data_IF_306729774483
#
_entry.id   IF_306729774483
#
_cell.length_a   1.000
_cell.length_b   1.000
_cell.length_c   1.000
_cell.angle_alpha   90.00
_cell.angle_beta   90.00
_cell.angle_gamma   90.00
#
_symmetry.space_group_name_H-M   'P 1'
#
loop_
_entity.id
_entity.type
_entity.pdbx_description
1 polymer ?
#
# COMPACT_ATOMS: atom_id res chain seq x y z
N UNK A 1 70.72 -12.25 -57.85
CA UNK A 1 71.50 -13.05 -58.71
C UNK A 1 72.47 -13.73 -57.12
N UNK A 2 72.01 -15.06 -57.44
CA UNK A 2 72.81 -16.13 -56.36
C UNK A 2 71.75 -16.38 -54.99
N UNK A 3 71.17 -17.50 -55.26
CA UNK A 3 72.13 -18.90 -54.86
C UNK A 3 71.67 -19.20 -53.20
N UNK A 4 70.51 -19.48 -52.40
CA UNK A 4 71.26 -20.59 -51.91
C UNK A 4 70.04 -21.57 -51.42
N UNK A 5 69.24 -22.83 -51.88
CA UNK A 5 68.98 -24.27 -51.32
C UNK A 5 69.58 -24.25 -50.14
N UNK A 6 69.22 -25.06 -49.30
CA UNK A 6 69.32 -26.13 -48.71
C UNK A 6 67.78 -26.91 -47.93
N UNK A 7 67.49 -27.94 -48.17
CA UNK A 7 66.63 -28.96 -47.27
C UNK A 7 66.71 -28.66 -45.94
N UNK A 8 65.51 -29.20 -44.97
CA UNK A 8 65.32 -30.20 -44.49
C UNK A 8 63.73 -30.87 -43.93
N UNK A 9 63.88 -32.11 -43.88
CA UNK A 9 62.94 -33.15 -44.21
C UNK A 9 61.80 -32.85 -43.12
N UNK A 10 60.63 -33.51 -43.01
CA UNK A 10 59.57 -34.27 -42.35
C UNK A 10 58.92 -33.48 -41.17
N UNK A 11 57.08 -34.04 -41.72
CA UNK A 11 56.54 -33.91 -40.73
C UNK A 11 55.09 -34.27 -41.22
N UNK A 12 54.63 -35.09 -41.73
CA UNK A 12 52.86 -35.62 -41.82
C UNK A 12 52.54 -35.22 -40.44
N UNK A 13 51.54 -34.52 -40.89
CA UNK A 13 50.28 -34.02 -39.82
C UNK A 13 49.06 -33.82 -40.92
N UNK A 14 48.07 -35.06 -40.90
CA UNK A 14 46.97 -34.59 -41.37
C UNK A 14 46.22 -33.51 -39.94
N UNK A 15 45.36 -32.34 -40.79
CA UNK A 15 45.24 -31.63 -39.74
C UNK A 15 43.41 -31.41 -40.15
N UNK A 16 42.66 -32.65 -39.70
CA UNK A 16 41.11 -32.77 -40.62
C UNK A 16 40.82 -31.37 -40.27
N UNK A 17 39.99 -30.65 -41.32
CA UNK A 17 39.03 -29.57 -41.09
C UNK A 17 37.47 -29.97 -40.51
N UNK A 18 37.57 -29.45 -39.20
CA UNK A 18 35.72 -30.25 -38.63
C UNK A 18 35.77 -28.28 -38.87
N UNK A 19 34.85 -28.17 -39.37
CA UNK A 19 33.85 -27.25 -39.37
C UNK A 19 33.74 -26.87 -38.85
N UNK A 20 33.24 -25.96 -37.54
CA UNK A 20 32.83 -25.23 -36.98
C UNK A 20 31.01 -24.54 -37.15
N UNK A 21 30.25 -25.58 -37.52
CA UNK A 21 28.71 -25.18 -37.14
C UNK A 21 28.35 -24.65 -36.09
N UNK A 22 28.27 -23.57 -35.59
CA UNK A 22 27.80 -22.83 -34.48
C UNK A 22 26.34 -23.70 -34.85
N UNK A 23 25.82 -24.10 -33.73
CA UNK A 23 24.82 -25.15 -33.85
C UNK A 23 24.19 -23.50 -32.75
N UNK A 24 22.95 -23.02 -33.24
CA UNK A 24 22.45 -21.56 -32.34
C UNK A 24 21.85 -22.85 -30.84
N UNK A 25 22.44 -21.88 -29.94
CA UNK A 25 22.05 -22.58 -28.41
C UNK A 25 20.19 -22.50 -28.06
N UNK A 26 19.73 -23.48 -28.03
CA UNK A 26 18.45 -22.81 -27.14
C UNK A 26 18.25 -21.95 -26.83
N UNK A 27 17.09 -21.07 -27.52
CA UNK A 27 16.77 -19.93 -26.82
C UNK A 27 15.81 -20.15 -25.28
N UNK A 28 16.64 -19.93 -23.62
CA UNK A 28 16.05 -20.27 -22.45
C UNK A 28 13.94 -19.66 -22.76
N UNK A 29 13.56 -20.89 -23.11
CA UNK A 29 12.17 -20.97 -22.82
C UNK A 29 11.91 -19.84 -21.78
N UNK A 30 11.52 -18.86 -21.98
CA UNK A 30 11.05 -18.11 -20.52
C UNK A 30 9.54 -19.05 -19.82
N UNK A 31 9.84 -19.47 -19.24
CA UNK A 31 9.04 -19.95 -17.99
C UNK A 31 8.21 -19.01 -17.87
N UNK A 32 6.59 -19.33 -17.99
CA UNK A 32 5.66 -18.65 -17.91
C UNK A 32 5.25 -18.80 -16.41
N UNK A 33 6.10 -18.20 -15.12
CA UNK A 33 5.65 -18.39 -14.08
C UNK A 33 3.78 -18.46 -13.72
N UNK A 34 3.40 -19.21 -14.23
CA UNK A 34 1.48 -19.43 -13.51
C UNK A 34 1.71 -18.82 -12.31
N UNK A 35 1.06 -18.05 -11.89
CA UNK A 35 0.79 -17.67 -10.52
C UNK A 35 -0.24 -18.70 -10.35
N UNK A 36 -0.08 -19.54 -9.55
CA UNK A 36 -1.11 -20.64 -9.28
C UNK A 36 -1.11 -19.60 -7.96
N UNK A 37 -2.53 -19.48 -8.03
CA UNK A 37 -3.64 -18.45 -6.76
C UNK A 37 -4.05 -19.91 -6.21
N UNK A 38 -3.44 -19.86 -4.48
CA UNK A 38 -3.65 -20.68 -3.83
C UNK A 38 -5.18 -20.30 -2.71
N UNK A 39 -5.88 -21.10 -2.95
CA UNK A 39 -7.36 -20.90 -2.28
C UNK A 39 -7.14 -20.65 -0.82
N UNK A 40 -7.03 -19.80 -0.10
CA UNK A 40 -7.35 -19.49 1.06
C UNK A 40 -8.58 -19.86 1.79
N UNK A 41 -8.38 -20.49 2.63
CA UNK A 41 -10.17 -20.89 3.71
C UNK A 41 -9.91 -19.87 4.55
N UNK A 42 -11.16 -19.28 4.67
CA UNK A 42 -11.95 -18.00 5.02
C UNK A 42 -12.46 -18.56 6.29
N UNK A 43 -12.51 -18.29 7.55
CA UNK A 43 -13.46 -18.43 8.62
C UNK A 43 -13.74 -17.44 9.44
N UNK A 44 -14.67 -17.92 10.28
CA UNK A 44 -14.98 -16.35 11.26
C UNK A 44 -13.76 -15.87 12.15
N UNK A 45 -13.94 -14.59 11.99
CA UNK A 45 -12.74 -13.76 12.86
C UNK A 45 -11.47 -12.84 11.41
N UNK A 46 -11.87 -14.09 10.24
CA UNK A 46 -11.44 -13.21 9.06
C UNK A 46 -11.75 -11.78 8.66
N UNK A 47 -11.46 -11.26 7.92
CA UNK A 47 -11.47 -9.66 7.10
C UNK A 47 -10.56 -9.44 6.19
N UNK A 48 -12.02 -8.90 4.79
CA UNK A 48 -10.91 -8.25 3.55
C UNK A 48 -11.48 -8.80 2.69
N UNK A 49 -11.34 -8.74 1.25
CA UNK A 49 -11.61 -9.09 -0.28
C UNK A 49 -12.64 -10.14 -0.72
N UNK A 50 -11.74 -11.33 0.64
CA UNK A 50 -12.53 -12.90 0.29
C UNK A 50 -13.50 -12.68 1.21
N UNK A 51 -13.74 -12.36 2.14
CA UNK A 51 -14.73 -11.89 3.37
C UNK A 51 -16.19 -11.81 2.43
N UNK A 52 -15.61 -10.43 1.70
CA UNK A 52 -16.60 -9.20 0.92
C UNK A 52 -17.26 -9.94 -0.41
N UNK A 53 -16.42 -11.56 -1.05
CA UNK A 53 -16.73 -11.78 -1.92
C UNK A 53 -17.71 -12.95 -1.51
N UNK A 54 -17.43 -13.49 -0.01
CA UNK A 54 -18.69 -14.56 0.45
C UNK A 54 -19.81 -13.96 0.56
N UNK A 55 -19.87 -12.77 1.12
CA UNK A 55 -20.95 -11.71 1.50
C UNK A 55 -21.70 -11.56 0.49
N UNK A 56 -21.19 -11.20 -0.52
CA UNK A 56 -21.79 -10.95 -1.84
C UNK A 56 -22.44 -12.26 -2.53
N UNK A 57 -21.82 -13.21 -2.60
CA UNK A 57 -22.13 -14.16 -3.32
C UNK A 57 -22.84 -15.16 -2.92
N UNK A 58 -23.26 -14.67 -0.94
CA UNK A 58 -24.39 -15.07 -0.28
C UNK A 58 -25.26 -14.22 -0.21
N UNK A 59 -25.03 -13.28 -0.82
CA UNK A 59 -26.44 -12.25 -0.84
C UNK A 59 -26.56 -11.83 0.83
N UNK A 60 -25.66 -11.60 1.35
CA UNK A 60 -25.49 -11.04 2.64
C UNK A 60 -24.97 -9.43 3.41
N UNK A 61 -25.48 -8.80 3.72
CA UNK A 61 -24.44 -7.68 4.19
C UNK A 61 -22.78 -7.72 4.16
N UNK A 62 -22.58 -6.81 3.29
CA UNK A 62 -21.29 -6.84 2.86
C UNK A 62 -20.67 -5.96 3.71
N UNK A 63 -19.89 -6.25 5.08
CA UNK A 63 -19.42 -5.43 5.75
C UNK A 63 -17.59 -6.15 5.82
N UNK A 64 -17.20 -6.97 4.84
CA UNK A 64 -16.31 -7.23 4.59
C UNK A 64 -15.42 -8.27 6.24
N UNK A 65 -16.29 -8.34 7.15
CA UNK A 65 -15.98 -8.66 8.07
C UNK A 65 -16.58 -10.55 8.60
N UNK A 66 -16.42 -11.67 8.68
CA UNK A 66 -16.20 -12.56 8.77
C UNK A 66 -16.69 -12.81 10.26
N UNK A 67 -18.36 -12.43 10.22
CA UNK A 67 -18.82 -12.10 11.88
C UNK A 67 -19.46 -13.40 12.14
N UNK A 68 -20.87 -13.50 13.24
CA UNK A 68 -21.63 -14.17 13.26
C UNK A 68 -22.39 -14.60 12.53
N UNK A 69 -23.09 -13.56 11.29
CA UNK A 69 -23.71 -13.65 10.39
C UNK A 69 -23.52 -14.11 9.29
N UNK A 70 -22.19 -13.76 8.87
CA UNK A 70 -21.52 -14.11 7.57
C UNK A 70 -21.13 -15.76 7.92
N UNK A 71 -20.82 -16.49 9.12
CA UNK A 71 -20.45 -17.64 9.80
C UNK A 71 -22.01 -18.28 9.19
N UNK A 72 -23.22 -17.75 9.53
CA UNK A 72 -24.79 -18.48 9.92
C UNK A 72 -25.07 -18.84 8.21
N UNK A 73 -24.22 -17.75 7.27
CA UNK A 73 -24.73 -17.91 5.74
C UNK A 73 -23.83 -18.97 5.80
N UNK A 74 -22.93 -19.16 5.63
CA UNK A 74 -21.84 -19.97 5.20
C UNK A 74 -22.05 -21.42 5.26
N UNK A 75 -22.58 -21.66 6.59
CA UNK A 75 -23.22 -22.99 7.19
C UNK A 75 -24.47 -23.04 6.44
N UNK A 76 -25.39 -22.09 6.20
CA UNK A 76 -26.46 -22.15 6.09
C UNK A 76 -26.67 -22.98 4.03
N UNK A 77 -25.39 -22.09 3.56
CA UNK A 77 -25.16 -22.09 2.24
C UNK A 77 -24.45 -23.45 1.83
N UNK A 78 -23.65 -24.50 2.53
CA UNK A 78 -22.78 -25.20 2.79
C UNK A 78 -23.66 -26.29 2.75
N UNK A 79 -25.04 -25.88 3.88
CA UNK A 79 -26.04 -27.07 4.11
C UNK A 79 -26.77 -27.50 2.71
N UNK A 80 -27.13 -26.46 2.12
CA UNK A 80 -28.22 -26.47 0.63
C UNK A 80 -27.21 -27.24 -0.58
N UNK A 81 -26.19 -26.36 -0.62
CA UNK A 81 -25.22 -27.63 -1.59
C UNK A 81 -24.70 -29.01 -1.52
N UNK A 82 -25.12 -29.26 -0.20
CA UNK A 82 -24.45 -30.92 0.21
C UNK A 82 -22.84 -31.06 0.57
N UNK A 83 -22.79 -29.79 1.22
CA UNK A 83 -20.79 -29.46 1.63
C UNK A 83 -20.97 -30.14 3.31
N UNK A 84 -19.84 -30.14 4.18
CA UNK A 84 -19.74 -30.12 5.34
C UNK A 84 -19.63 -28.73 5.89
N UNK A 85 -20.86 -28.76 6.86
CA UNK A 85 -21.31 -27.21 6.87
C UNK A 85 -20.37 -26.88 8.53
N UNK A 86 -19.45 -26.61 8.14
CA UNK A 86 -18.17 -26.36 9.45
C UNK A 86 -18.26 -25.00 9.24
N UNK A 87 -18.81 -24.03 8.53
CA UNK A 87 -18.81 -22.66 8.58
C UNK A 87 -17.27 -21.77 7.73
N UNK A 88 -16.54 -22.58 7.41
CA UNK A 88 -15.32 -22.19 6.93
C UNK A 88 -15.39 -22.85 5.51
N UNK A 89 -15.17 -21.26 4.17
CA UNK A 89 -14.71 -21.45 2.92
C UNK A 89 -13.75 -21.89 2.25
N UNK A 90 -13.88 -23.05 2.54
CA UNK A 90 -12.66 -24.02 2.12
C UNK A 90 -13.19 -24.20 0.31
N UNK A 91 -11.88 -24.93 -0.26
CA UNK A 91 -11.32 -24.90 -1.85
C UNK A 91 -13.05 -25.25 -2.26
N UNK A 92 -13.98 -26.67 -1.94
CA UNK A 92 -15.04 -26.55 -1.82
C UNK A 92 -16.20 -25.75 -1.85
N UNK A 93 -15.98 -25.27 -0.67
CA UNK A 93 -17.28 -23.88 -0.72
C UNK A 93 -17.39 -22.98 -1.68
N UNK A 94 -15.91 -22.45 -1.94
CA UNK A 94 -15.51 -21.75 -2.95
C UNK A 94 -15.74 -21.95 -4.06
N UNK A 95 -15.61 -23.41 -4.64
CA UNK A 95 -16.01 -23.73 -5.82
C UNK A 95 -17.36 -23.58 -5.82
N UNK A 96 -18.29 -24.25 -5.29
CA UNK A 96 -19.63 -23.84 -5.03
C UNK A 96 -20.24 -22.86 -4.99
N UNK A 97 -19.38 -21.62 -4.43
CA UNK A 97 -19.42 -20.40 -4.64
C UNK A 97 -19.19 -19.90 -5.97
N UNK A 98 -19.21 -20.44 -6.84
CA UNK A 98 -18.70 -20.02 -8.62
C UNK A 98 -17.33 -19.50 -8.58
N UNK A 99 -16.34 -20.55 -7.85
CA UNK A 99 -14.78 -20.36 -8.09
C UNK A 99 -14.37 -19.37 -7.10
N UNK A 100 -12.77 -19.74 -6.66
CA UNK A 100 -11.97 -18.66 -5.74
C UNK A 100 -11.21 -17.95 -6.57
N UNK A 101 -11.65 -16.31 -6.12
CA UNK A 101 -11.91 -14.93 -6.98
C UNK A 101 -9.79 -14.46 -6.84
N UNK A 102 -9.75 -15.79 -7.76
CA UNK A 102 -8.03 -15.02 -8.10
C UNK A 102 -7.61 -13.79 -8.67
N UNK A 103 -8.46 -13.18 -9.58
CA UNK A 103 -8.03 -12.13 -9.86
C UNK A 103 -8.75 -11.21 -8.85
N UNK A 104 -9.73 -11.27 -8.33
CA UNK A 104 -9.65 -10.27 -6.96
C UNK A 104 -8.59 -10.82 -5.80
N UNK A 105 -7.99 -11.14 -5.48
CA UNK A 105 -6.58 -11.61 -5.21
C UNK A 105 -5.34 -10.83 -5.98
N UNK A 106 -5.83 -10.80 -7.58
CA UNK A 106 -4.62 -10.65 -8.21
C UNK A 106 -4.52 -8.78 -8.93
N UNK A 107 -5.82 -8.54 -8.05
CA UNK A 107 -5.49 -6.79 -8.09
C UNK A 107 -5.36 -6.37 -6.75
N UNK A 108 -4.83 -6.97 -5.56
CA UNK A 108 -4.42 -6.21 -4.87
C UNK A 108 -3.03 -5.07 -5.77
N UNK A 109 -3.10 -4.01 -5.82
CA UNK A 109 -1.44 -3.69 -5.87
C UNK A 109 -0.95 -3.84 -5.02
N UNK A 110 -0.08 -4.60 -5.02
CA UNK A 110 0.73 -5.37 -3.54
C UNK A 110 1.44 -3.59 -3.23
N UNK A 111 1.49 -3.53 -1.66
CA UNK A 111 2.09 -3.17 -0.99
C UNK A 111 3.70 -2.86 -1.53
N UNK A 112 4.20 -1.86 -1.53
CA UNK A 112 6.06 -1.65 -1.43
C UNK A 112 6.32 -1.01 -1.14
N UNK A 113 7.46 -1.56 -0.54
CA UNK A 113 8.26 -0.84 0.42
C UNK A 113 9.98 -0.62 -0.44
N UNK A 114 10.27 0.51 -0.68
CA UNK A 114 11.49 0.43 -1.33
C UNK A 114 12.60 1.75 -0.77
N UNK A 115 13.82 1.69 -1.15
CA UNK A 115 14.40 2.71 -0.77
C UNK A 115 14.25 4.43 -1.47
N UNK A 116 14.85 5.25 -1.61
CA UNK A 116 14.54 6.52 -2.16
C UNK A 116 15.59 6.38 -3.35
N UNK A 117 15.21 6.21 -4.14
CA UNK A 117 16.00 6.40 -5.53
C UNK A 117 16.18 7.54 -5.57
N UNK A 118 17.47 7.70 -6.99
CA UNK A 118 18.21 9.26 -7.27
C UNK A 118 16.77 9.81 -8.10
N UNK A 119 16.02 9.02 -8.92
CA UNK A 119 15.37 9.42 -9.33
C UNK A 119 13.79 10.18 -8.58
N UNK A 120 13.58 9.60 -7.57
CA UNK A 120 12.70 9.59 -6.42
C UNK A 120 13.33 10.89 -5.58
N UNK A 121 14.21 11.13 -5.14
CA UNK A 121 15.34 11.75 -4.95
C UNK A 121 15.13 12.92 -5.61
N UNK A 122 14.84 13.13 -6.86
CA UNK A 122 14.97 14.58 -8.27
C UNK A 122 13.58 14.70 -7.69
N UNK A 123 11.90 14.03 -7.45
CA UNK A 123 10.87 14.43 -7.86
C UNK A 123 10.68 14.70 -6.18
N UNK A 124 11.46 14.53 -5.08
CA UNK A 124 11.31 14.88 -3.53
C UNK A 124 11.99 16.06 -3.60
N UNK A 125 12.66 16.98 -4.58
CA UNK A 125 13.58 18.02 -4.26
C UNK A 125 12.52 19.53 -3.30
N UNK A 126 10.93 19.23 -3.33
CA UNK A 126 10.37 20.83 -3.13
C UNK A 126 10.35 20.43 -1.53
N UNK A 127 9.85 18.93 -1.34
CA UNK A 127 9.56 18.30 0.34
C UNK A 127 10.56 18.11 1.07
N UNK A 128 11.73 17.43 0.26
CA UNK A 128 13.37 17.43 0.97
C UNK A 128 14.49 17.74 0.79
N UNK A 129 15.43 18.76 1.35
CA UNK A 129 16.81 19.82 1.51
C UNK A 129 17.72 18.92 2.38
N UNK A 130 18.89 19.73 1.92
CA UNK A 130 20.17 19.20 3.48
C UNK A 130 19.67 20.12 4.35
N UNK A 131 20.08 19.42 5.45
CA UNK A 131 19.43 20.30 6.95
C UNK A 131 18.07 19.33 7.31
N UNK A 132 17.32 18.71 6.63
CA UNK A 132 16.41 17.79 7.18
C UNK A 132 16.54 16.70 7.94
N UNK A 133 16.14 16.57 8.98
CA UNK A 133 16.33 15.89 10.10
C UNK A 133 16.93 14.32 10.02
N UNK A 134 15.96 13.56 9.25
CA UNK A 134 16.29 12.35 8.48
C UNK A 134 17.01 12.65 7.16
N UNK A 135 18.03 11.32 7.08
CA UNK A 135 18.70 11.37 5.41
C UNK A 135 17.90 10.34 4.42
N UNK A 136 18.05 10.72 3.30
CA UNK A 136 17.21 9.79 2.66
C UNK A 136 17.30 8.39 2.30
N UNK A 137 18.34 7.97 2.88
CA UNK A 137 18.54 6.67 3.71
C UNK A 137 17.81 6.14 4.76
N UNK A 138 17.35 6.57 5.23
CA UNK A 138 16.18 6.76 6.83
C UNK A 138 15.12 6.68 6.30
N UNK A 139 14.90 7.14 5.00
CA UNK A 139 13.27 7.23 4.14
C UNK A 139 13.55 5.61 3.58
N UNK A 140 11.73 5.88 3.42
CA UNK A 140 11.21 4.88 2.29
C UNK A 140 10.11 5.27 1.29
N UNK A 141 10.55 4.97 0.46
CA UNK A 141 9.08 4.96 -0.54
C UNK A 141 7.99 3.92 -0.93
N UNK A 142 6.72 4.23 0.37
CA UNK A 142 5.67 3.17 -0.02
C UNK A 142 4.44 3.73 -0.83
N UNK A 143 4.17 2.53 -1.40
CA UNK A 143 3.09 2.15 -2.12
C UNK A 143 1.80 1.44 -1.67
N UNK A 144 0.89 1.94 -1.63
CA UNK A 144 -0.29 1.11 -0.75
C UNK A 144 -1.70 0.88 -1.43
N UNK A 145 -2.87 0.33 -1.41
CA UNK A 145 -3.88 0.38 -2.07
C UNK A 145 -4.49 0.73 -1.31
N UNK A 146 -5.56 2.28 -2.11
CA UNK A 146 -6.28 2.39 -1.32
C UNK A 146 -7.82 2.39 -1.90
N UNK A 147 -8.82 2.72 -1.25
CA UNK A 147 -10.72 2.87 -1.49
C UNK A 147 -10.69 4.12 -1.98
N UNK A 148 -10.98 4.77 -2.82
CA UNK A 148 -11.48 5.78 -3.18
C UNK A 148 -12.89 6.40 -3.06
N UNK A 149 -12.67 7.41 -3.42
CA UNK A 149 -14.31 8.11 -3.25
C UNK A 149 -14.94 8.02 -4.21
N UNK A 150 -14.37 7.34 -5.12
CA UNK A 150 -14.85 7.01 -6.72
C UNK A 150 -15.74 5.47 -6.41
N UNK A 151 -15.06 4.86 -5.33
CA UNK A 151 -15.29 3.70 -5.15
C UNK A 151 -14.68 2.69 -5.81
N UNK A 152 -13.28 2.66 -6.48
CA UNK A 152 -12.23 1.98 -7.10
C UNK A 152 -11.29 2.16 -6.33
N UNK A 153 -10.26 0.57 -6.33
CA UNK A 153 -9.23 0.58 -6.05
C UNK A 153 -8.20 1.64 -6.78
N UNK A 154 -7.17 1.86 -5.88
CA UNK A 154 -6.21 2.61 -6.28
C UNK A 154 -5.10 2.62 -5.61
N UNK A 155 -3.70 3.19 -5.88
CA UNK A 155 -2.50 2.89 -5.44
C UNK A 155 -2.22 4.44 -4.97
N UNK A 156 -1.81 4.30 -3.54
CA UNK A 156 -1.21 5.65 -3.03
C UNK A 156 0.36 5.57 -2.96
N UNK A 157 0.59 6.95 -2.87
CA UNK A 157 2.06 7.07 -3.27
C UNK A 157 2.44 8.03 -1.45
N UNK A 158 3.11 7.17 -0.66
CA UNK A 158 3.87 8.12 0.74
C UNK A 158 4.91 7.80 0.73
N UNK A 159 5.60 9.05 1.56
CA UNK A 159 7.32 8.52 1.77
C UNK A 159 7.29 8.60 3.15
N UNK A 160 7.80 8.06 3.97
CA UNK A 160 7.82 7.34 5.35
C UNK A 160 9.12 7.41 6.02
N UNK A 161 9.35 7.50 7.59
CA UNK A 161 10.42 6.85 8.07
C UNK A 161 10.47 5.64 7.92
N UNK A 162 11.92 4.60 7.51
CA UNK A 162 12.16 2.99 7.69
C UNK A 162 11.39 2.88 8.80
N UNK A 163 11.05 2.75 9.97
CA UNK A 163 11.43 2.56 10.95
C UNK A 163 9.38 2.25 11.09
N UNK A 164 8.60 3.56 10.35
CA UNK A 164 7.02 2.97 10.01
C UNK A 164 6.92 2.14 8.98
N UNK A 165 7.97 2.39 8.12
CA UNK A 165 7.09 1.54 6.93
C UNK A 165 5.99 0.73 6.60
N UNK A 166 6.13 -0.41 7.84
CA UNK A 166 5.55 -1.67 7.83
C UNK A 166 4.32 -1.50 8.47
N UNK A 167 4.01 -0.25 9.85
CA UNK A 167 3.15 -0.18 10.03
C UNK A 167 2.06 0.44 9.17
N UNK A 168 2.12 1.16 8.77
CA UNK A 168 1.64 2.13 7.67
C UNK A 168 1.17 1.15 6.60
N UNK A 169 2.06 0.47 5.79
CA UNK A 169 1.48 -0.69 4.95
C UNK A 169 0.18 -1.39 5.52
N UNK A 170 0.44 -1.88 6.65
CA UNK A 170 -0.56 -2.99 7.50
C UNK A 170 -1.70 -2.02 7.99
N UNK A 171 -1.56 -0.74 8.19
CA UNK A 171 -2.73 0.33 8.31
C UNK A 171 -3.51 0.79 7.08
N UNK A 172 -2.90 1.10 6.13
CA UNK A 172 -3.79 1.32 4.75
C UNK A 172 -3.97 0.09 4.05
N UNK A 173 -3.38 -0.93 4.07
CA UNK A 173 -4.12 -2.36 3.94
C UNK A 173 -5.41 -2.43 4.34
N UNK A 174 -5.62 -2.72 6.14
CA UNK A 174 -6.81 -2.40 6.75
C UNK A 174 -7.89 -1.26 5.91
N UNK A 175 -7.29 0.10 5.70
CA UNK A 175 -8.26 1.04 5.36
C UNK A 175 -9.19 0.60 4.43
N UNK A 176 -8.28 0.07 3.05
CA UNK A 176 -8.56 -0.32 1.97
C UNK A 176 -9.81 -1.59 1.90
N UNK A 177 -9.30 -2.54 2.63
CA UNK A 177 -9.92 -4.01 2.77
C UNK A 177 -11.23 -3.40 3.70
N UNK A 178 -11.77 -2.25 4.00
CA UNK A 178 -12.59 -1.35 5.26
C UNK A 178 -13.20 -0.45 4.29
N UNK A 179 -12.96 -0.78 2.75
CA UNK A 179 -13.28 0.67 1.82
C UNK A 179 -13.37 1.94 2.51
N UNK A 180 -12.36 2.33 3.90
CA UNK A 180 -12.42 3.89 4.10
C UNK A 180 -12.13 4.70 3.04
N UNK A 181 -12.64 5.59 2.48
CA UNK A 181 -12.97 6.51 1.32
C UNK A 181 -11.62 7.20 1.69
N UNK A 182 -10.58 7.32 0.56
CA UNK A 182 -9.45 8.32 0.56
C UNK A 182 -9.32 8.97 -0.80
N UNK A 183 -9.86 10.46 -0.72
CA UNK A 183 -9.69 11.32 -1.99
C UNK A 183 -8.50 11.14 -3.20
N UNK A 184 -7.07 11.04 -2.54
CA UNK A 184 -5.94 10.95 -3.37
C UNK A 184 -5.08 10.52 -2.23
N UNK A 185 -3.95 10.05 -2.41
CA UNK A 185 -2.90 9.56 -2.04
C UNK A 185 -1.69 9.98 -2.52
N UNK A 186 -0.79 11.12 -2.81
CA UNK A 186 0.33 11.81 -3.17
C UNK A 186 1.30 12.44 -2.36
N UNK A 187 2.19 12.35 -3.62
CA UNK A 187 3.85 12.98 -2.42
C UNK A 187 3.42 14.61 -2.49
N UNK A 188 3.69 15.22 -1.24
CA UNK A 188 3.48 16.67 -1.46
C UNK A 188 4.35 17.45 -2.27
N UNK A 189 4.98 17.05 -3.00
CA UNK A 189 5.71 17.79 -4.47
C UNK A 189 4.87 17.84 -5.67
N UNK A 190 3.90 16.68 -5.49
CA UNK A 190 3.07 17.24 -6.65
C UNK A 190 2.44 17.96 -6.52
N UNK A 191 2.59 18.99 -5.48
CA UNK A 191 1.56 20.33 -4.70
C UNK A 191 2.83 21.00 -4.84
N UNK A 192 3.81 21.17 -5.42
CA UNK A 192 5.17 21.90 -5.60
C UNK A 192 6.11 21.95 -4.09
N UNK A 193 5.68 20.89 -2.92
CA UNK A 193 5.86 20.91 -1.48
C UNK A 193 5.22 21.98 -0.61
N UNK A 194 4.37 22.49 -0.88
CA UNK A 194 2.90 23.10 -0.44
C UNK A 194 2.26 22.48 0.37
N UNK A 195 2.22 22.55 1.62
CA UNK A 195 1.45 21.54 2.52
C UNK A 195 -0.26 22.27 2.56
N UNK A 196 -0.41 23.60 1.92
CA UNK A 196 -2.10 24.20 2.47
C UNK A 196 -2.34 23.79 1.05
N UNK A 197 -1.77 23.80 -0.56
CA UNK A 197 -2.36 23.06 -1.37
C UNK A 197 -2.24 21.32 -1.73
N UNK A 198 -1.74 20.83 -0.47
CA UNK A 198 -1.87 19.58 -0.41
C UNK A 198 -2.68 18.98 0.11
N UNK A 199 -3.43 19.79 1.39
CA UNK A 199 -4.72 19.68 2.60
C UNK A 199 -5.65 20.50 1.39
N UNK A 200 -5.65 21.38 0.78
CA UNK A 200 -7.05 22.18 0.20
C UNK A 200 -7.77 21.16 -1.35
N UNK A 201 -6.36 20.12 -1.38
CA UNK A 201 -6.77 18.91 -2.19
C UNK A 201 -7.22 17.80 -1.62
N UNK A 202 -7.65 17.77 -0.21
CA UNK A 202 -7.76 16.51 0.23
C UNK A 202 -7.05 15.27 0.32
N UNK A 203 -5.02 15.88 0.39
CA UNK A 203 -4.16 14.69 -0.44
C UNK A 203 -3.88 14.50 1.32
N UNK A 204 -4.13 12.76 1.17
CA UNK A 204 -3.33 11.94 2.15
C UNK A 204 -1.99 11.71 1.82
N UNK A 205 -0.74 12.30 2.87
CA UNK A 205 0.33 12.43 2.69
C UNK A 205 1.07 12.17 4.16
N UNK A 206 2.13 12.16 3.85
CA UNK A 206 3.09 11.94 5.05
C UNK A 206 4.52 12.62 4.92
N UNK A 207 5.38 12.49 4.04
CA UNK A 207 6.54 12.84 4.74
C UNK A 207 6.68 14.80 3.70
N UNK A 208 7.10 15.44 4.75
CA UNK A 208 7.74 17.35 4.09
C UNK A 208 8.01 17.52 5.30
N UNK A 209 9.00 17.88 4.87
CA UNK A 209 10.31 18.61 6.09
C UNK A 209 10.29 20.25 6.10
N UNK A 210 9.50 20.32 7.04
CA UNK A 210 8.77 21.48 7.57
C UNK A 210 9.42 22.07 9.11
N UNK A 211 9.47 22.78 9.76
CA UNK A 211 9.66 22.91 11.33
C UNK A 211 7.61 23.04 11.60
N UNK A 212 7.73 22.73 13.14
CA UNK A 212 6.22 23.10 13.07
C UNK A 212 6.01 24.62 13.06
N UNK A 213 4.97 24.91 12.99
CA UNK A 213 4.01 25.86 13.29
C UNK A 213 4.57 27.17 14.31
N UNK A 214 4.91 28.23 13.82
CA UNK A 214 5.19 29.03 15.79
C UNK A 214 6.16 27.69 16.74
N UNK A 215 6.99 27.20 15.95
CA UNK A 215 7.62 26.65 16.76
C UNK A 215 9.48 25.89 15.92
N UNK A 216 10.58 26.06 17.06
CA UNK A 216 11.88 25.92 17.03
C UNK A 216 11.91 24.44 16.56
N UNK A 217 11.12 23.09 16.97
CA UNK A 217 11.63 22.27 16.48
C UNK A 217 10.86 21.87 15.01
N UNK A 218 11.09 20.39 14.55
CA UNK A 218 10.86 19.98 13.36
C UNK A 218 9.49 19.01 13.33
N UNK A 219 8.71 19.48 12.58
CA UNK A 219 7.59 18.54 12.31
C UNK A 219 7.47 16.88 12.43
N UNK A 220 6.70 16.49 12.99
CA UNK A 220 6.86 14.88 12.81
C UNK A 220 6.92 14.08 11.13
N UNK A 221 6.34 15.34 10.55
CA UNK A 221 6.24 14.86 8.77
C UNK A 221 7.83 15.27 8.56
N UNK A 222 8.49 16.10 9.28
CA UNK A 222 9.76 16.47 8.95
C UNK A 222 10.86 14.90 9.46
N UNK A 223 10.31 14.23 10.32
CA UNK A 223 10.87 13.17 10.65
C UNK A 223 10.23 11.49 9.49
N UNK A 224 9.62 12.32 9.07
CA UNK A 224 8.64 10.89 7.84
C UNK A 224 7.88 10.01 9.35
N UNK A 225 7.50 10.70 9.94
CA UNK A 225 6.64 9.71 11.50
C UNK A 225 5.30 10.04 11.65
N UNK A 226 4.83 11.21 10.48
CA UNK A 226 3.21 11.34 10.60
C UNK A 226 2.87 10.86 9.23
N UNK A 227 1.63 11.14 9.33
CA UNK A 227 0.47 10.77 7.80
C UNK A 227 -0.93 11.49 8.25
N UNK A 228 -1.24 12.14 7.62
CA UNK A 228 -2.21 13.46 7.52
C UNK A 228 -3.31 12.57 6.63
N UNK A 229 -4.32 12.01 6.85
CA UNK A 229 -5.39 11.46 6.28
C UNK A 229 -6.84 12.01 5.97
N UNK A 230 -6.89 12.19 4.86
CA UNK A 230 -7.86 13.31 4.13
C UNK A 230 -8.36 14.49 4.70
N UNK A 231 -7.00 15.58 4.60
CA UNK A 231 -7.13 16.87 5.40
C UNK A 231 -8.66 17.58 5.62
N UNK A 232 -8.75 17.68 4.29
CA UNK A 232 -9.90 18.29 3.91
C UNK A 232 -11.28 18.28 5.51
N UNK A 233 -11.82 16.77 5.40
CA UNK A 233 -12.34 16.51 5.83
C UNK A 233 -12.56 15.68 7.33
N UNK A 234 -11.26 16.06 7.55
CA UNK A 234 -10.10 15.76 8.71
C UNK A 234 -9.44 16.75 9.22
N UNK A 235 -10.05 18.53 9.57
CA UNK A 235 -9.16 19.35 9.73
C UNK A 235 -8.49 19.17 11.17
N UNK A 236 -7.36 20.21 11.21
CA UNK A 236 -6.83 21.04 12.12
C UNK A 236 -7.65 21.83 12.83
N UNK A 237 -8.17 21.84 14.37
CA UNK A 237 -8.92 22.36 14.97
C UNK A 237 -8.01 23.66 15.60
N UNK A 238 -7.92 24.69 15.89
CA UNK A 238 -7.08 25.64 17.13
C UNK A 238 -8.59 26.15 17.55
N UNK A 239 -8.32 26.15 18.54
CA UNK A 239 -9.81 27.19 19.75
C UNK A 239 -10.78 26.91 19.21
N UNK A 240 -11.40 26.00 18.33
CA UNK A 240 -12.34 25.93 17.81
C UNK A 240 -12.77 26.07 16.23
N UNK A 241 -11.75 27.36 16.06
CA UNK A 241 -11.52 27.21 14.42
C UNK A 241 -10.58 26.18 13.71
N UNK A 242 -11.49 25.71 12.54
CA UNK A 242 -11.07 24.87 11.98
C UNK A 242 -9.89 25.83 11.21
N UNK A 243 -8.49 24.96 10.70
CA UNK A 243 -7.97 25.46 9.47
C UNK A 243 -8.83 25.86 8.02
N UNK A 244 -8.92 26.97 6.87
CA UNK A 244 -9.33 26.75 5.92
C UNK A 244 -10.90 27.07 6.10
N UNK A 245 -11.88 27.51 7.08
CA UNK A 245 -12.94 27.65 6.99
C UNK A 245 -13.76 26.27 7.06
N UNK A 246 -13.61 24.93 7.06
CA UNK A 246 -14.59 24.09 6.78
C UNK A 246 -14.93 23.65 8.41
N UNK A 247 -15.71 24.60 8.92
CA UNK A 247 -16.18 24.51 10.17
C UNK A 247 -17.94 23.11 9.93
N UNK A 248 -17.98 22.94 8.81
CA UNK A 248 -18.74 21.63 8.97
C UNK A 248 -18.72 20.55 9.24
N UNK A 249 -17.14 20.08 8.89
CA UNK A 249 -16.17 18.98 9.39
C UNK A 249 -15.84 18.52 11.16
N UNK A 250 -15.54 20.12 11.53
CA UNK A 250 -15.28 19.88 13.49
C UNK A 250 -16.48 18.84 13.96
N UNK A 251 -17.65 18.77 14.05
CA UNK A 251 -18.57 17.71 14.50
C UNK A 251 -18.20 16.36 14.11
N UNK A 252 -17.89 15.78 14.89
CA UNK A 252 -17.22 14.44 14.88
C UNK A 252 -18.46 13.37 14.59
N UNK A 253 -19.21 13.62 14.00
CA UNK A 253 -20.34 12.92 13.31
C UNK A 253 -19.97 11.76 12.47
N UNK A 254 -20.27 10.52 11.97
CA UNK A 254 -20.10 9.73 11.37
C UNK A 254 -20.24 10.45 9.35
N UNK A 255 -19.60 9.88 8.69
CA UNK A 255 -19.57 10.35 7.51
C UNK A 255 -18.18 10.09 6.71
N UNK A 256 -18.44 10.19 5.55
CA UNK A 256 -17.39 9.79 4.44
C UNK A 256 -15.86 10.25 4.52
N UNK A 257 -14.76 9.42 4.76
CA UNK A 257 -13.48 9.67 4.98
C UNK A 257 -13.26 10.39 6.62
N UNK A 258 -14.21 10.68 6.72
CA UNK A 258 -13.94 11.16 8.44
C UNK A 258 -13.47 9.71 9.21
N UNK A 259 -12.63 10.11 10.31
CA UNK A 259 -11.58 9.58 11.35
C UNK A 259 -12.81 9.98 12.91
N UNK A 260 -13.31 8.83 13.02
CA UNK A 260 -13.64 8.93 14.57
C UNK A 260 -13.08 8.19 15.46
N UNK A 261 -12.85 8.99 16.73
CA UNK A 261 -12.24 8.19 17.93
C UNK A 261 -12.61 6.98 18.00
N UNK A 262 -12.20 5.70 18.46
CA UNK A 262 -12.41 4.51 18.24
C UNK A 262 -12.93 3.06 17.02
N UNK A 263 -12.91 4.13 15.34
CA UNK A 263 -13.32 3.45 14.66
C UNK A 263 -12.73 2.76 14.23
N UNK A 264 -12.82 2.08 12.74
CA UNK A 264 -11.93 1.35 12.05
C UNK A 264 -10.40 2.41 11.26
N UNK A 265 -9.89 3.16 11.42
CA UNK A 265 -8.99 3.84 10.75
C UNK A 265 -8.72 4.13 12.12
N UNK A 266 -8.77 4.70 12.79
CA UNK A 266 -8.33 4.88 14.44
C UNK A 266 -7.74 3.47 14.69
N UNK A 267 -8.55 2.41 14.68
CA UNK A 267 -8.08 1.00 15.19
C UNK A 267 -6.45 0.38 14.51
N UNK A 268 -7.20 0.63 13.39
CA UNK A 268 -5.81 0.58 12.37
C UNK A 268 -4.24 1.39 12.38
N UNK A 269 -4.41 2.29 12.85
CA UNK A 269 -3.28 3.02 13.01
C UNK A 269 -2.64 2.41 14.91
N UNK A 270 -3.26 3.12 15.75
CA UNK A 270 -3.22 2.87 16.89
C UNK A 270 -2.52 1.59 17.27
N UNK A 271 -3.30 0.12 16.11
CA UNK A 271 -2.77 -0.79 16.32
C UNK A 271 -1.00 -0.90 16.13
N UNK A 272 -0.90 0.07 15.05
CA UNK A 272 0.59 0.40 14.61
C UNK A 272 1.58 0.83 14.91
N UNK A 273 1.13 1.09 16.47
CA UNK A 273 1.60 2.26 17.58
C UNK A 273 1.97 3.62 17.12
N UNK A 274 0.91 4.39 16.58
CA UNK A 274 0.68 5.34 16.14
C UNK A 274 -0.16 5.86 17.09
N UNK A 275 0.03 7.75 17.58
CA UNK A 275 -1.01 8.45 18.34
C UNK A 275 -1.45 9.19 17.30
N UNK A 276 -3.01 9.19 17.76
CA UNK A 276 -4.38 10.21 17.19
C UNK A 276 -4.40 11.57 17.26
N UNK A 277 -4.29 12.55 16.40
CA UNK A 277 -4.45 14.00 16.40
C UNK A 277 -5.70 14.51 17.26
N UNK A 278 -6.31 13.49 17.07
CA UNK A 278 -7.72 13.88 17.13
C UNK A 278 -7.89 13.49 19.07
N UNK A 279 -6.90 13.13 19.80
CA UNK A 279 -6.85 12.40 21.14
C UNK A 279 -6.13 13.46 21.66
N UNK A 280 -5.46 14.62 21.28
CA UNK A 280 -4.46 15.67 21.78
C UNK A 280 -5.62 16.43 22.82
N UNK A 281 -5.15 17.67 23.64
CA UNK A 281 -5.67 18.54 24.35
C UNK A 281 -6.85 19.17 23.93
N UNK A 282 -7.93 19.31 24.83
CA UNK A 282 -8.66 20.27 24.28
C UNK A 282 -8.30 21.86 23.82
N UNK A 283 -8.35 22.35 22.60
CA UNK A 283 -8.68 23.28 22.56
C UNK A 283 -7.32 23.56 21.31
N UNK A 284 -6.56 22.10 20.99
CA UNK A 284 -5.51 21.63 19.46
C UNK A 284 -5.87 20.19 19.16
N UNK A 285 -7.09 20.05 18.34
CA UNK A 285 -7.18 18.96 17.84
C UNK A 285 -6.47 18.96 16.21
N UNK A 286 -6.12 17.70 16.10
CA UNK A 286 -5.49 17.71 14.63
C UNK A 286 -6.26 15.93 14.08
N UNK A 287 -7.35 16.16 13.69
CA UNK A 287 -7.95 15.20 13.26
C UNK A 287 -7.96 14.35 12.22
N UNK A 288 -6.62 14.70 10.87
CA UNK A 288 -6.34 13.86 10.06
C UNK A 288 -4.79 14.02 10.37
N UNK A 289 -4.24 13.83 11.85
CA UNK A 289 -2.97 13.63 11.77
C UNK A 289 -2.97 12.43 12.84
N UNK A 290 -2.20 11.07 12.30
CA UNK A 290 -1.38 10.44 12.86
C UNK A 290 -0.03 10.39 13.31
N UNK A 291 0.56 10.06 14.33
CA UNK A 291 2.06 10.25 14.44
C UNK A 291 2.73 9.28 15.48
N UNK A 292 3.85 8.56 14.79
CA UNK A 292 4.52 7.57 15.45
C UNK A 292 5.50 8.20 16.45
N UNK A 293 6.43 8.54 17.87
CA UNK A 293 7.37 8.86 18.33
C UNK A 293 8.21 7.74 18.74
#
# INVERSE_FOLDING_TARGET
MSHNLVRLLAGTGAAVALGATLVAAPSASAATSTLSCSVVATKSGDSGVLVSAIQSRLRVSVDGVFGPRTKAAVVAFQKSHRLVADGIVGPLTWSALGGFPCSAVGTSVAASVSSITPALATRMKTSYRAGCPVPLSGLRYVKVPYWGYDQRYHVGELVVNASIASATVTAFNTLARNHFPIQQMRLVDDFGGNDDNSVKANNTSAYNCRKITNGTGWSMHAYGKAIDINPWVNPYVYQGHPQYGVSTYVPRTPGKGKILCGDATYKAFTAGGFSWGGDWKAGVLDYQHFEHR
#
